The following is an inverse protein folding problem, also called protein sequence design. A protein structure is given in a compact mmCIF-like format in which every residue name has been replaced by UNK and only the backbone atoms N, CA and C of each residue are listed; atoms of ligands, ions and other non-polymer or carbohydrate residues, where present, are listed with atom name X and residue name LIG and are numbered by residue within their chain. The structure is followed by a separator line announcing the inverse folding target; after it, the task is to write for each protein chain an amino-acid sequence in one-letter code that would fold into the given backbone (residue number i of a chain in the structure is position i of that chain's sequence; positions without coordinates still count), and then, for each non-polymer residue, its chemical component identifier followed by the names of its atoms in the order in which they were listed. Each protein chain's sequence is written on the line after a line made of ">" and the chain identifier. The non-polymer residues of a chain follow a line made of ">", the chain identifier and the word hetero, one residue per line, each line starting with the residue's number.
data_IF_526555054132
#
_entry.id   IF_526555054132
#
_cell.length_a   1.000
_cell.length_b   1.000
_cell.length_c   1.000
_cell.angle_alpha   90.00
_cell.angle_beta   90.00
_cell.angle_gamma   90.00
#
_symmetry.space_group_name_H-M   'P 1'
#
loop_
_entity.id
_entity.type
_entity.pdbx_description
1 polymer ?
#
# COMPACT_ATOMS: atom_id res chain seq x y z
N UNK A 1 14.37 -12.22 10.57
CA UNK A 1 13.27 -11.63 9.35
C UNK A 1 14.02 -11.58 8.58
N UNK A 2 13.34 -12.79 7.26
CA UNK A 2 13.53 -13.29 6.01
C UNK A 2 13.58 -12.53 5.18
N UNK A 3 13.95 -12.90 3.83
CA UNK A 3 13.47 -12.71 2.20
C UNK A 3 12.04 -12.92 2.08
N UNK A 4 12.02 -13.88 2.76
CA UNK A 4 9.75 -13.99 3.01
C UNK A 4 9.16 -12.78 3.12
N UNK A 5 9.68 -11.95 4.21
CA UNK A 5 8.94 -10.97 4.92
C UNK A 5 8.85 -9.80 3.79
N UNK A 6 10.16 -9.53 3.04
CA UNK A 6 10.25 -8.46 1.91
C UNK A 6 9.11 -9.01 1.05
N UNK A 7 9.48 -10.42 0.33
CA UNK A 7 8.30 -10.61 -0.70
C UNK A 7 6.76 -10.42 -0.51
N UNK A 8 6.30 -10.73 0.79
CA UNK A 8 5.21 -10.72 1.65
C UNK A 8 4.64 -9.32 1.46
N UNK A 9 5.50 -8.13 1.61
CA UNK A 9 5.32 -6.82 1.79
C UNK A 9 5.27 -6.42 0.39
N UNK A 10 6.38 -6.67 -0.86
CA UNK A 10 6.31 -6.06 -1.94
C UNK A 10 4.78 -7.21 -2.80
N UNK A 11 4.83 -8.10 -2.64
CA UNK A 11 3.53 -8.67 -3.03
C UNK A 11 2.20 -8.23 -2.53
N UNK A 12 2.54 -7.70 -1.60
CA UNK A 12 0.79 -6.77 -0.94
C UNK A 12 0.76 -5.36 -1.82
N UNK A 13 1.95 -4.32 -1.78
CA UNK A 13 2.38 -3.41 -2.30
C UNK A 13 1.83 -3.45 -3.55
N UNK A 14 2.52 -3.78 -4.65
CA UNK A 14 2.38 -4.24 -6.02
C UNK A 14 1.02 -3.86 -6.25
N UNK A 15 0.20 -4.99 -6.05
CA UNK A 15 -1.38 -5.24 -6.37
C UNK A 15 -1.97 -3.96 -5.68
N UNK A 16 -2.02 -3.23 -4.75
CA UNK A 16 -2.39 -1.96 -4.54
C UNK A 16 -2.21 -1.04 -5.51
N UNK A 17 -1.21 -0.90 -5.91
CA UNK A 17 -0.29 -0.10 -6.72
C UNK A 17 -1.04 0.28 -8.05
N UNK A 18 -1.57 -1.74 -8.76
CA UNK A 18 -1.83 -1.48 -9.82
C UNK A 18 -3.77 -1.45 -9.33
N UNK A 19 -4.20 -1.37 -8.82
CA UNK A 19 -5.71 -0.80 -8.34
C UNK A 19 -5.96 0.23 -8.41
N UNK A 20 -4.53 1.08 -7.60
CA UNK A 20 -4.97 2.68 -7.66
C UNK A 20 -4.72 3.04 -9.35
N UNK A 21 -3.44 2.42 -10.25
CA UNK A 21 -4.22 2.69 -11.83
C UNK A 21 -5.44 2.82 -12.31
N UNK A 22 -6.18 1.40 -11.87
CA UNK A 22 -7.14 1.15 -12.36
C UNK A 22 -8.25 2.19 -11.88
N UNK A 23 -8.35 3.02 -10.52
CA UNK A 23 -9.29 3.97 -10.14
C UNK A 23 -8.73 4.93 -10.67
N UNK A 24 -7.31 5.91 -11.15
CA UNK A 24 -7.23 7.06 -11.62
C UNK A 24 -6.33 7.76 -10.87
N UNK A 25 -6.01 6.94 -9.62
CA UNK A 25 -5.18 7.09 -8.76
C UNK A 25 -3.14 7.40 -9.27
N UNK A 26 -2.99 7.15 -10.08
CA UNK A 26 -1.16 6.94 -10.51
C UNK A 26 -0.12 7.33 -9.95
N UNK A 27 -0.48 8.99 -9.26
CA UNK A 27 0.72 9.26 -8.34
C UNK A 27 0.63 8.53 -7.12
N UNK A 28 -0.49 7.91 -6.60
CA UNK A 28 -0.81 7.30 -5.75
C UNK A 28 0.18 5.63 -6.05
N UNK A 29 -0.30 5.36 -6.78
CA UNK A 29 0.15 4.33 -6.74
C UNK A 29 1.71 4.10 -7.41
N UNK A 30 2.34 4.70 -8.41
CA UNK A 30 3.92 5.31 -8.13
C UNK A 30 4.76 5.01 -7.04
N UNK A 31 4.28 5.66 -5.83
CA UNK A 31 4.50 5.97 -4.58
C UNK A 31 4.41 4.53 -3.89
N UNK A 32 3.31 3.58 -4.06
CA UNK A 32 3.34 1.85 -3.22
C UNK A 32 4.10 1.78 -4.35
N UNK A 33 4.91 1.92 -5.64
CA UNK A 33 5.35 0.58 -6.64
C UNK A 33 6.85 1.13 -6.03
N UNK A 34 7.35 2.24 -5.93
CA UNK A 34 8.57 2.52 -5.56
C UNK A 34 8.94 2.05 -4.16
N UNK A 35 8.01 2.23 -3.04
CA UNK A 35 7.97 1.44 -1.96
C UNK A 35 8.05 0.08 -1.72
N UNK A 36 7.62 -0.63 -2.70
CA UNK A 36 7.92 -2.36 -3.11
C UNK A 36 9.43 -2.47 -3.45
N UNK A 37 9.86 -1.66 -4.25
CA UNK A 37 10.96 -1.57 -4.63
C UNK A 37 11.59 -1.31 -3.70
N UNK A 38 11.87 -0.42 -2.65
CA UNK A 38 12.90 -0.14 -1.97
C UNK A 38 12.68 -1.43 -1.23
N UNK A 39 11.06 -2.13 -0.48
CA UNK A 39 11.30 -3.26 0.25
C UNK A 39 12.01 -4.20 -0.50
N UNK A 40 12.15 -4.97 -1.53
CA UNK A 40 12.82 -5.46 -2.26
C UNK A 40 14.60 -5.85 -1.99
N UNK A 41 14.87 -4.69 -2.23
CA UNK A 41 16.36 -4.39 -2.03
C UNK A 41 16.76 -4.32 -0.52
N UNK A 42 15.84 -4.07 0.25
CA UNK A 42 16.12 -3.72 1.96
C UNK A 42 16.80 -5.21 2.62
N UNK A 43 17.70 -4.99 2.94
CA UNK A 43 18.90 -6.18 3.49
C UNK A 43 18.17 -6.07 4.82
N UNK A 44 18.52 -4.91 5.57
CA UNK A 44 18.64 -5.51 7.49
C UNK A 44 16.87 -4.79 7.91
N UNK A 45 17.00 -5.14 9.63
CA UNK A 45 15.75 -4.74 9.41
C UNK A 45 15.39 -3.42 10.23
N UNK A 46 16.71 -2.73 9.85
CA UNK A 46 16.94 -1.26 9.85
C UNK A 46 15.96 -0.51 8.84
N UNK A 47 16.43 -0.81 8.10
CA UNK A 47 15.74 -0.55 6.59
C UNK A 47 14.29 -0.79 6.50
N UNK A 48 14.02 -2.41 6.83
CA UNK A 48 12.26 -2.42 6.93
C UNK A 48 11.95 -1.79 7.88
N UNK A 49 12.28 -1.41 8.91
CA UNK A 49 11.46 -0.77 10.00
C UNK A 49 11.31 0.75 8.97
N UNK A 50 12.00 1.50 8.72
CA UNK A 50 12.16 2.89 8.35
C UNK A 50 11.49 2.72 6.97
N UNK A 51 11.23 1.90 6.01
CA UNK A 51 10.43 2.14 4.84
C UNK A 51 8.78 1.56 5.07
N UNK A 52 8.62 0.49 6.82
CA UNK A 52 7.43 0.23 7.41
C UNK A 52 6.71 1.68 7.60
N UNK A 53 7.52 2.32 8.63
CA UNK A 53 7.03 3.90 8.54
C UNK A 53 6.48 4.70 7.99
N UNK A 54 7.85 5.02 6.42
CA UNK A 54 7.03 5.36 5.38
C UNK A 54 6.08 5.16 4.72
N UNK A 55 6.04 3.91 5.02
CA UNK A 55 4.21 3.20 4.00
C UNK A 55 3.39 3.48 5.25
N UNK A 56 3.60 3.27 6.48
CA UNK A 56 1.99 3.76 7.30
C UNK A 56 1.95 5.42 7.64
N UNK A 57 3.15 6.06 6.96
CA UNK A 57 2.53 7.26 6.83
C UNK A 57 1.37 7.39 5.73
N UNK A 58 1.56 6.14 4.50
CA UNK A 58 0.24 6.93 3.42
C UNK A 58 -1.21 6.58 4.49
N UNK A 59 -1.10 5.88 5.36
CA UNK A 59 -2.54 5.74 5.73
C UNK A 59 -3.24 6.95 7.04
N UNK A 60 -2.29 8.25 7.09
CA UNK A 60 -2.27 9.28 7.92
C UNK A 60 -2.53 10.38 7.24
N UNK A 61 -2.91 11.39 7.62
CA UNK A 61 -3.14 12.51 7.32
C UNK A 61 -4.10 13.14 6.75
N UNK A 62 -4.82 14.15 5.68
CA UNK A 62 -5.41 14.82 5.18
C UNK A 62 -5.19 14.18 3.50
N UNK A 63 -6.23 13.73 3.03
CA UNK A 63 -5.85 13.08 1.60
C UNK A 63 -5.51 12.17 1.61
N UNK A 64 -5.09 11.27 2.90
CA UNK A 64 -4.97 10.00 2.65
C UNK A 64 -5.06 8.66 1.50
N UNK A 65 -4.43 7.76 1.87
CA UNK A 65 -5.10 6.35 1.30
C UNK A 65 -6.28 6.13 1.82
N UNK A 66 -6.61 6.05 3.55
CA UNK A 66 -7.73 5.92 3.69
C UNK A 66 -9.34 6.55 3.26
N UNK A 67 -8.82 8.05 2.58
CA UNK A 67 -9.76 9.30 2.45
C UNK A 67 -10.41 8.95 1.21
N UNK A 68 -9.75 7.73 0.21
CA UNK A 68 -10.08 8.03 -1.23
C UNK A 68 -11.06 6.73 -0.93
N UNK A 69 -12.29 7.45 -1.78
CA UNK A 69 -13.33 6.61 -2.09
C UNK A 69 -14.02 6.42 -3.53
N UNK A 70 -13.63 5.35 -4.43
CA UNK A 70 -14.03 5.09 -5.64
C UNK A 70 -15.24 5.53 -6.15
N UNK A 71 -15.60 6.20 -7.12
CA UNK A 71 -16.85 6.83 -7.86
C UNK A 71 -17.02 6.30 -9.03
N UNK A 72 -18.37 5.67 -9.09
CA UNK A 72 -19.19 5.06 -10.59
C UNK A 72 -20.12 5.46 -10.91
N UNK A 73 -20.62 7.11 -11.88
CA UNK A 73 -21.60 7.48 -11.82
C UNK A 73 -22.04 8.23 -10.53
N UNK A 74 -21.16 8.83 -10.08
CA UNK A 74 -21.23 9.97 -8.84
C UNK A 74 -21.81 9.22 -7.28
N UNK A 75 -21.84 7.93 -7.74
CA UNK A 75 -21.77 7.10 -6.55
C UNK A 75 -20.93 5.93 -6.12
N UNK A 76 -20.85 6.12 -4.71
CA UNK A 76 -20.03 4.99 -4.34
C UNK A 76 -19.75 3.55 -4.61
N UNK A 77 -18.72 3.16 -5.83
CA UNK A 77 -18.75 1.83 -6.25
C UNK A 77 -17.86 0.80 -4.76
N UNK A 78 -19.57 0.50 -4.70
CA UNK A 78 -19.30 -0.44 -3.30
C UNK A 78 -18.45 -1.95 -3.75
N UNK A 79 -18.40 -2.41 -4.56
CA UNK A 79 -17.97 -3.31 -4.93
C UNK A 79 -16.01 -3.13 -5.38
N UNK A 80 -15.99 -2.46 -5.56
CA UNK A 80 -14.47 -1.66 -6.05
C UNK A 80 -13.84 -1.03 -4.29
N UNK A 81 -14.83 -0.05 -3.79
CA UNK A 81 -14.15 -0.20 -2.44
C UNK A 81 -13.99 -1.02 -1.64
N UNK A 82 -14.48 -1.97 -1.14
CA UNK A 82 -14.23 -3.52 -0.68
C UNK A 82 -13.10 -3.98 -1.02
N UNK A 83 -12.91 -4.21 -2.44
CA UNK A 83 -11.78 -4.56 -2.89
C UNK A 83 -10.63 -3.41 -2.42
N UNK A 84 -10.32 -2.32 -2.27
CA UNK A 84 -9.92 -1.40 -1.94
C UNK A 84 -9.23 -1.73 -0.44
N UNK A 85 -10.94 -1.92 0.52
CA UNK A 85 -10.28 -1.79 1.79
C UNK A 85 -9.26 -3.31 1.53
N UNK A 86 -10.09 -4.53 1.71
CA UNK A 86 -9.26 -5.65 1.86
C UNK A 86 -7.61 -5.67 1.40
N UNK A 87 -7.70 -4.55 0.33
CA UNK A 87 -6.21 -4.35 -0.13
C UNK A 87 -5.01 -3.80 0.77
N UNK A 88 -5.65 -2.23 1.39
CA UNK A 88 -5.62 -1.28 2.34
C UNK A 88 -5.23 -2.01 3.77
N UNK A 89 -6.39 -2.81 3.98
CA UNK A 89 -5.48 -3.73 5.02
C UNK A 89 -4.98 -4.63 5.39
N UNK A 90 -4.64 -5.72 4.06
CA UNK A 90 -3.83 -6.27 4.21
C UNK A 90 -2.33 -5.33 4.35
N UNK A 91 -2.07 -4.61 2.96
CA UNK A 91 -0.63 -3.92 3.42
C UNK A 91 -0.76 -3.19 5.21
N UNK A 92 -1.68 -3.04 5.38
CA UNK A 92 -1.27 -2.08 6.57
C UNK A 92 -0.65 -2.77 7.92
N UNK A 93 -1.79 -4.28 7.84
CA UNK A 93 -1.10 -5.37 8.45
C UNK A 93 0.72 -5.79 8.36
N UNK A 94 0.70 -5.91 7.14
CA UNK A 94 2.04 -6.29 6.82
C UNK A 94 3.27 -5.49 7.43
N UNK A 95 3.24 -4.45 6.96
CA UNK A 95 3.61 -2.80 7.27
C UNK A 95 4.07 -3.22 8.88
N UNK A 96 2.80 -2.77 9.69
CA UNK A 96 2.93 -2.62 11.01
C UNK A 96 3.86 -3.74 11.88
N UNK A 97 3.89 -5.30 10.89
CA UNK A 97 4.46 -6.38 11.45
C UNK A 97 5.84 -6.14 11.21
N UNK A 98 6.85 -5.16 10.39
CA UNK A 98 7.85 -4.74 9.92
C UNK A 98 8.31 -3.56 11.08
N UNK A 99 7.68 -3.15 12.40
CA UNK A 99 8.01 -2.36 13.32
C UNK A 99 8.55 -2.89 14.60
#
# INVERSE_FOLDING_TARGET
>A
MTPESNNNVTGALWPLGELLIEFNEPQLALSFHRLATRFDAAHTAADRRGLAGEGLAYFHGMTSLNDLVIMNNARPDVAANRELDGRRQRVYELLTQQL
#
